data_IF_826688124283
#
_entry.id   IF_826688124283
#
_cell.length_a   1.000
_cell.length_b   1.000
_cell.length_c   1.000
_cell.angle_alpha   90.00
_cell.angle_beta   90.00
_cell.angle_gamma   90.00
#
_symmetry.space_group_name_H-M   'P 1'
#
loop_
_entity.id
_entity.type
_entity.pdbx_description
1 polymer ?
#
# COMPACT_ATOMS: atom_id res chain seq x y z
N UNK A 1 -8.24 -49.99 -25.80
CA UNK A 1 -9.05 -51.30 -25.22
C UNK A 1 -9.17 -51.92 -23.41
N UNK A 2 -10.75 -51.45 -23.19
CA UNK A 2 -11.46 -52.39 -22.48
C UNK A 2 -11.14 -51.86 -20.77
N UNK A 3 -11.85 -51.99 -20.03
CA UNK A 3 -13.51 -52.02 -20.06
C UNK A 3 -13.98 -51.84 -18.48
N UNK A 4 -14.79 -50.55 -17.93
CA UNK A 4 -16.33 -50.89 -18.05
C UNK A 4 -16.68 -52.54 -17.57
N UNK A 5 -17.09 -52.31 -15.85
CA UNK A 5 -17.99 -53.01 -15.00
C UNK A 5 -18.63 -52.74 -14.57
N UNK A 6 -20.00 -51.97 -14.41
CA UNK A 6 -21.54 -52.05 -13.40
C UNK A 6 -21.63 -53.20 -12.89
N UNK A 7 -22.27 -53.18 -12.04
CA UNK A 7 -23.37 -54.43 -11.16
C UNK A 7 -24.03 -53.87 -9.71
N UNK A 8 -24.94 -53.09 -9.78
CA UNK A 8 -26.50 -53.82 -9.60
C UNK A 8 -26.52 -54.59 -8.63
N UNK A 9 -27.48 -54.11 -7.24
CA UNK A 9 -28.88 -54.26 -6.79
C UNK A 9 -29.11 -56.07 -6.07
N UNK A 10 -28.75 -55.82 -4.81
CA UNK A 10 -29.99 -56.59 -4.37
C UNK A 10 -30.53 -56.29 -3.31
N UNK A 11 -31.97 -56.26 -3.54
CA UNK A 11 -32.74 -55.60 -2.03
C UNK A 11 -33.32 -57.45 -1.46
N UNK A 12 -33.31 -56.96 -0.02
CA UNK A 12 -33.86 -58.31 0.16
C UNK A 12 -34.75 -57.69 1.57
N UNK A 13 -35.61 -57.93 1.80
CA UNK A 13 -37.08 -57.51 2.97
C UNK A 13 -36.96 -58.84 3.66
N UNK A 14 -36.47 -58.78 4.84
CA UNK A 14 -37.45 -59.68 5.85
C UNK A 14 -37.50 -58.63 7.25
N UNK A 15 -38.77 -58.80 7.75
CA UNK A 15 -39.68 -58.84 9.12
C UNK A 15 -39.17 -59.30 9.77
N UNK A 16 -39.09 -59.10 11.33
CA UNK A 16 -39.63 -59.26 12.23
C UNK A 16 -38.89 -58.46 13.65
N UNK A 17 -39.66 -58.21 13.93
CA UNK A 17 -39.56 -58.14 15.60
C UNK A 17 -39.00 -56.95 16.31
N UNK A 18 -39.22 -55.75 16.90
CA UNK A 18 -39.04 -54.94 17.92
C UNK A 18 -38.88 -55.86 18.88
N UNK A 19 -37.90 -55.45 20.21
CA UNK A 19 -38.06 -55.22 21.35
C UNK A 19 -37.54 -53.54 21.56
N UNK A 20 -38.32 -53.40 22.62
CA UNK A 20 -38.08 -51.89 23.56
C UNK A 20 -37.07 -51.93 24.19
N UNK A 21 -35.86 -50.90 23.80
CA UNK A 21 -34.55 -50.99 25.03
C UNK A 21 -34.49 -49.38 24.74
N UNK A 22 -34.61 -48.76 26.19
CA UNK A 22 -33.73 -47.54 26.72
C UNK A 22 -33.65 -45.98 26.18
N UNK A 23 -34.19 -45.64 26.19
CA UNK A 23 -34.04 -43.92 26.24
C UNK A 23 -32.31 -43.92 26.51
N UNK A 24 -31.14 -43.70 26.08
CA UNK A 24 -30.04 -43.53 26.36
C UNK A 24 -30.15 -42.13 27.16
N UNK A 25 -29.71 -41.82 28.36
CA UNK A 25 -29.91 -40.34 28.72
C UNK A 25 -28.88 -39.39 27.95
N UNK A 26 -29.50 -38.38 27.40
CA UNK A 26 -28.89 -37.11 26.65
C UNK A 26 -27.59 -37.13 27.57
N UNK A 27 -26.33 -37.07 27.17
CA UNK A 27 -25.27 -36.94 27.81
C UNK A 27 -25.45 -35.01 27.71
N UNK A 28 -25.96 -34.59 29.09
CA UNK A 28 -25.93 -32.97 29.08
C UNK A 28 -23.87 -32.55 29.26
N UNK A 29 -23.31 -32.63 28.66
CA UNK A 29 -21.90 -31.73 28.58
C UNK A 29 -21.92 -30.84 29.88
N UNK A 30 -21.30 -31.15 30.88
CA UNK A 30 -21.11 -30.61 32.22
C UNK A 30 -20.55 -28.89 32.00
N UNK A 31 -21.69 -27.71 32.27
CA UNK A 31 -20.95 -26.73 32.20
C UNK A 31 -19.47 -27.11 31.75
N UNK A 32 -18.06 -27.63 32.43
CA UNK A 32 -16.81 -27.76 32.75
C UNK A 32 -16.38 -28.06 31.49
N UNK A 33 -17.19 -29.09 30.68
CA UNK A 33 -16.87 -29.40 29.51
C UNK A 33 -17.21 -28.30 28.10
N UNK A 34 -18.30 -27.34 28.66
CA UNK A 34 -18.26 -26.44 27.94
C UNK A 34 -17.64 -24.91 27.73
N UNK A 35 -16.54 -24.84 28.80
CA UNK A 35 -15.85 -23.93 29.20
C UNK A 35 -14.21 -24.48 28.27
N UNK A 36 -13.72 -25.80 27.94
CA UNK A 36 -12.82 -26.18 27.39
C UNK A 36 -13.09 -25.69 25.82
N UNK A 37 -13.86 -25.06 25.28
CA UNK A 37 -14.51 -24.98 23.90
C UNK A 37 -14.18 -23.74 23.44
N UNK A 38 -13.95 -22.76 24.36
CA UNK A 38 -13.75 -21.34 24.19
C UNK A 38 -12.26 -21.43 23.76
N UNK A 39 -11.87 -21.02 22.84
CA UNK A 39 -11.10 -20.61 21.71
C UNK A 39 -10.25 -19.31 22.93
N UNK A 40 -9.34 -19.14 23.49
CA UNK A 40 -8.88 -18.26 24.56
C UNK A 40 -7.81 -16.98 23.92
N UNK A 41 -7.62 -17.51 22.67
CA UNK A 41 -6.95 -16.74 21.66
C UNK A 41 -7.71 -16.32 20.45
N UNK A 42 -9.21 -16.61 21.13
CA UNK A 42 -9.97 -15.32 19.45
C UNK A 42 -10.02 -14.03 19.93
N UNK A 43 -9.94 -13.26 18.51
CA UNK A 43 -10.05 -12.22 19.12
C UNK A 43 -11.22 -11.69 19.72
N UNK A 44 -11.25 -10.50 21.19
CA UNK A 44 -12.20 -10.36 21.65
C UNK A 44 -13.22 -9.84 21.11
N UNK A 45 -14.93 -9.63 21.02
CA UNK A 45 -15.30 -9.15 19.66
C UNK A 45 -15.12 -7.24 19.73
N UNK A 46 -14.82 -7.35 18.14
CA UNK A 46 -14.56 -5.65 18.22
C UNK A 46 -13.29 -5.35 18.28
N UNK A 47 -12.34 -6.47 19.04
CA UNK A 47 -10.72 -5.85 18.70
C UNK A 47 -10.04 -5.29 17.47
N UNK A 48 -9.16 -4.80 17.18
CA UNK A 48 -8.30 -4.47 15.77
C UNK A 48 -7.62 -5.10 16.41
N UNK A 49 -7.45 -6.30 15.03
CA UNK A 49 -5.77 -6.88 15.09
C UNK A 49 -4.90 -6.67 14.10
N UNK A 50 -5.00 -5.71 12.91
CA UNK A 50 -3.60 -5.54 12.15
C UNK A 50 -2.80 -4.99 13.03
N UNK A 51 -1.58 -5.35 12.42
CA UNK A 51 -0.45 -4.98 13.04
C UNK A 51 -0.28 -3.59 13.31
N UNK A 52 -0.37 -2.47 12.01
CA UNK A 52 -0.87 -1.07 12.92
C UNK A 52 -1.77 -0.41 13.11
N UNK A 53 -1.52 0.34 14.27
CA UNK A 53 -2.73 0.29 15.24
C UNK A 53 -3.45 1.10 14.42
N UNK A 54 -5.04 1.73 15.04
CA UNK A 54 -5.44 2.23 14.29
C UNK A 54 -5.92 3.52 14.31
N UNK A 55 -5.24 4.09 15.04
CA UNK A 55 -4.51 5.67 15.58
C UNK A 55 -4.04 6.16 14.24
N UNK A 56 -2.79 5.23 14.26
CA UNK A 56 -1.67 5.31 13.60
C UNK A 56 -1.79 5.20 12.04
N UNK A 57 -3.24 4.78 11.73
CA UNK A 57 -3.63 4.72 10.18
C UNK A 57 -4.37 6.25 9.82
N UNK A 58 -3.57 7.01 9.29
CA UNK A 58 -4.33 8.37 8.67
C UNK A 58 -4.81 7.53 7.24
N UNK A 59 -6.40 7.75 7.13
CA UNK A 59 -6.57 7.79 5.80
C UNK A 59 -5.91 8.61 4.06
N UNK A 60 -5.55 9.71 4.45
CA UNK A 60 -4.72 10.25 3.08
C UNK A 60 -3.40 9.84 2.94
N UNK A 61 -3.05 9.48 4.02
CA UNK A 61 -1.72 8.90 3.89
C UNK A 61 -1.54 7.61 2.93
N UNK A 62 -2.76 6.35 3.69
CA UNK A 62 -2.20 5.26 3.37
C UNK A 62 -3.56 5.02 2.36
N UNK A 63 -4.38 6.19 1.52
CA UNK A 63 -5.14 6.00 -0.18
C UNK A 63 -4.59 5.52 -0.84
N UNK A 64 -4.77 4.07 -1.47
CA UNK A 64 -4.11 3.97 -2.86
C UNK A 64 -4.72 4.97 -3.74
N UNK A 65 -3.38 4.97 -4.35
CA UNK A 65 -4.11 5.77 -6.15
C UNK A 65 -3.14 5.03 -7.14
N UNK A 66 -3.89 4.40 -8.20
CA UNK A 66 -3.29 3.15 -8.89
C UNK A 66 -4.76 2.70 -10.29
N UNK A 67 -4.30 2.14 -11.25
CA UNK A 67 -5.43 1.86 -12.07
C UNK A 67 -6.71 1.03 -11.94
N UNK A 68 -6.39 1.27 -10.29
CA UNK A 68 -7.95 0.13 -9.89
C UNK A 68 -8.47 1.20 -9.11
N UNK A 69 -7.84 1.94 -8.58
CA UNK A 69 -8.26 3.16 -7.57
C UNK A 69 -7.69 4.40 -7.84
N UNK A 70 -8.88 4.55 -8.98
CA UNK A 70 -8.83 6.54 -9.90
C UNK A 70 -9.13 7.32 -8.66
N UNK A 71 -8.41 8.31 -8.50
CA UNK A 71 -8.80 9.74 -7.68
C UNK A 71 -9.26 10.19 -8.94
N UNK A 72 -10.27 11.16 -8.09
CA UNK A 72 -11.06 12.17 -9.22
C UNK A 72 -10.37 13.35 -9.81
N UNK A 73 -10.62 13.85 -10.84
CA UNK A 73 -10.29 14.87 -11.58
C UNK A 73 -10.12 15.83 -10.62
N UNK A 74 -11.15 16.85 -9.60
CA UNK A 74 -11.21 17.64 -8.53
C UNK A 74 -10.62 16.92 -7.63
N UNK A 75 -9.77 15.59 -6.94
CA UNK A 75 -9.63 15.23 -5.89
C UNK A 75 -8.89 16.40 -5.65
N UNK A 76 -9.41 16.75 -3.85
CA UNK A 76 -9.21 17.54 -3.20
C UNK A 76 -7.85 16.95 -2.02
N UNK A 77 -6.77 17.78 -2.41
CA UNK A 77 -5.56 16.91 -1.42
C UNK A 77 -6.06 17.90 -0.11
N UNK A 78 -5.09 17.78 1.27
CA UNK A 78 -4.81 18.85 2.07
C UNK A 78 -3.97 20.14 0.98
N UNK A 79 -4.18 21.05 2.21
CA UNK A 79 -3.27 22.27 1.39
C UNK A 79 -1.78 21.93 1.12
N UNK A 80 -1.67 22.15 -0.20
CA UNK A 80 -0.31 21.84 -0.31
C UNK A 80 0.73 23.33 -0.21
N UNK A 81 2.08 23.13 0.27
CA UNK A 81 2.57 23.64 0.85
C UNK A 81 4.44 23.63 -0.24
N UNK A 82 4.41 25.20 -0.59
CA UNK A 82 5.66 25.47 -1.58
C UNK A 82 7.40 24.59 -0.66
N UNK A 83 7.39 23.50 -1.32
CA UNK A 83 9.00 23.13 -1.16
C UNK A 83 10.22 24.25 -1.27
N UNK A 84 10.77 24.72 -0.03
CA UNK A 84 12.19 25.58 -0.01
C UNK A 84 13.03 25.13 -0.76
N UNK A 85 14.12 25.45 -1.13
CA UNK A 85 15.35 25.27 -1.32
C UNK A 85 16.63 25.18 -0.23
N UNK A 86 17.21 23.78 -0.20
CA UNK A 86 17.90 23.97 1.06
C UNK A 86 19.11 25.32 1.18
N UNK A 87 18.82 25.96 2.12
CA UNK A 87 19.75 26.82 2.78
C UNK A 87 20.89 26.35 3.88
N UNK A 88 22.41 26.12 3.52
CA UNK A 88 22.94 26.14 4.61
C UNK A 88 23.41 27.19 5.00
N UNK A 89 23.91 27.06 6.79
CA UNK A 89 24.45 28.15 7.81
C UNK A 89 25.46 27.07 8.46
N UNK A 90 26.69 27.19 8.57
CA UNK A 90 27.68 26.08 9.31
C UNK A 90 27.33 24.47 8.81
N UNK A 91 26.84 24.11 7.78
CA UNK A 91 26.29 22.90 7.93
C UNK A 91 24.70 22.85 8.08
N UNK A 92 24.78 23.25 8.59
CA UNK A 92 23.18 23.02 8.89
C UNK A 92 21.92 23.80 8.17
N UNK A 93 21.03 22.81 8.08
CA UNK A 93 19.52 23.54 7.74
C UNK A 93 19.22 24.55 8.33
N UNK A 94 19.20 25.56 7.60
CA UNK A 94 18.47 26.89 8.32
C UNK A 94 17.36 27.30 8.16
N UNK A 95 16.14 26.81 7.04
CA UNK A 95 15.16 27.20 6.73
C UNK A 95 14.31 26.37 6.31
N UNK A 96 14.60 24.60 6.72
CA UNK A 96 13.99 23.88 6.84
C UNK A 96 13.46 23.20 4.71
N UNK A 97 14.51 23.38 3.81
CA UNK A 97 14.66 23.10 2.97
C UNK A 97 15.13 21.80 2.22
N UNK A 98 14.93 21.53 1.09
CA UNK A 98 15.65 20.78 0.52
C UNK A 98 15.87 20.61 -1.08
N UNK A 99 17.81 20.03 -1.40
CA UNK A 99 18.29 20.35 -2.43
C UNK A 99 17.12 20.16 -3.65
N UNK A 100 16.52 20.97 -4.72
CA UNK A 100 15.87 20.74 -6.38
C UNK A 100 16.51 20.72 -7.12
N UNK A 101 16.53 19.90 -7.91
CA UNK A 101 16.88 19.38 -9.18
C UNK A 101 16.84 20.21 -9.96
N UNK A 102 15.64 21.55 -9.71
CA UNK A 102 15.20 22.31 -10.95
C UNK A 102 14.93 23.78 -10.00
N UNK A 103 15.06 24.82 -10.46
CA UNK A 103 14.76 25.87 -10.09
C UNK A 103 12.89 26.25 -10.15
N UNK A 104 12.25 25.28 -10.49
CA UNK A 104 10.37 25.49 -10.39
C UNK A 104 9.99 25.07 -9.56
N UNK A 105 8.80 25.82 -9.07
CA UNK A 105 8.01 25.64 -7.74
C UNK A 105 7.60 24.00 -7.84
N UNK A 106 7.65 23.45 -6.86
CA UNK A 106 7.26 21.87 -6.28
C UNK A 106 6.45 21.75 -4.85
N UNK A 107 5.32 21.59 -4.84
CA UNK A 107 4.76 21.46 -3.76
C UNK A 107 4.30 20.27 -3.34
N UNK A 108 4.26 19.82 -1.99
CA UNK A 108 3.61 18.71 -1.34
C UNK A 108 2.90 18.86 -0.46
N UNK A 109 2.00 17.77 0.35
CA UNK A 109 1.55 18.46 1.62
C UNK A 109 2.48 18.63 2.37
N UNK A 110 1.87 19.13 3.71
CA UNK A 110 2.87 19.86 5.37
C UNK A 110 3.25 18.15 5.60
N UNK A 111 3.03 17.42 5.75
CA UNK A 111 3.28 16.35 6.47
C UNK A 111 4.53 15.28 5.74
N UNK A 112 4.33 15.15 4.68
CA UNK A 112 4.94 14.99 3.41
C UNK A 112 6.54 15.92 3.11
N UNK A 113 6.56 17.12 3.15
CA UNK A 113 7.22 18.25 3.13
C UNK A 113 8.63 17.83 4.36
N UNK A 114 7.58 17.90 5.88
CA UNK A 114 8.35 17.76 6.79
C UNK A 114 9.41 16.39 7.08
N UNK A 115 8.53 15.94 6.57
CA UNK A 115 9.41 13.84 6.69
C UNK A 115 10.30 14.05 5.41
N UNK A 116 10.46 14.86 4.12
CA UNK A 116 10.93 14.77 2.88
C UNK A 116 12.43 15.59 3.67
N UNK A 117 12.37 16.47 4.50
CA UNK A 117 13.58 17.54 5.17
C UNK A 117 14.10 16.42 5.87
N UNK A 118 13.06 16.18 7.11
CA UNK A 118 13.72 15.10 7.90
C UNK A 118 15.02 13.86 7.02
N UNK A 119 14.45 13.45 6.30
CA UNK A 119 14.71 12.04 5.56
C UNK A 119 16.53 12.70 4.81
N UNK A 120 15.98 13.97 4.21
CA UNK A 120 17.12 14.73 3.39
C UNK A 120 18.65 14.86 4.45
N UNK A 121 18.14 15.83 5.66
CA UNK A 121 19.07 16.10 6.28
C UNK A 121 19.73 15.06 6.89
N UNK A 122 18.87 13.95 7.02
CA UNK A 122 19.55 12.87 7.86
C UNK A 122 20.66 11.87 6.42
N UNK A 123 20.09 11.80 5.33
CA UNK A 123 21.37 11.85 4.24
C UNK A 123 21.98 12.51 3.78
N UNK A 124 22.34 13.56 4.33
CA UNK A 124 23.28 14.52 4.05
C UNK A 124 24.42 14.52 5.49
N UNK A 125 23.69 14.11 6.40
CA UNK A 125 24.42 13.98 7.77
C UNK A 125 25.68 12.32 7.76
N UNK A 126 25.03 11.73 6.64
CA UNK A 126 25.45 10.58 6.39
C UNK A 126 26.34 10.53 5.20
N UNK A 127 26.48 11.50 4.42
CA UNK A 127 27.25 12.36 3.37
C UNK A 127 26.26 12.37 1.94
N UNK A 128 25.43 12.00 2.38
CA UNK A 128 24.91 11.53 0.64
C UNK A 128 23.65 13.14 0.35
N UNK A 129 23.17 13.13 -0.97
CA UNK A 129 22.75 14.41 -1.20
C UNK A 129 21.52 13.77 -2.28
N UNK A 130 20.30 13.98 -1.70
CA UNK A 130 19.02 13.60 -2.54
C UNK A 130 18.35 14.91 -2.80
N UNK A 131 18.45 14.83 -3.99
CA UNK A 131 17.85 16.10 -5.27
C UNK A 131 16.07 15.58 -5.26
N UNK A 132 15.65 16.84 -4.99
CA UNK A 132 13.46 16.38 -5.43
C UNK A 132 13.92 16.96 -6.64
N UNK A 133 13.39 15.90 -7.46
CA UNK A 133 12.73 16.09 -9.03
C UNK A 133 11.70 16.31 -9.37
N UNK A 134 10.09 16.08 -8.71
CA UNK A 134 8.79 16.06 -8.84
C UNK A 134 8.54 15.75 -7.47
N UNK A 135 7.30 16.46 -7.72
CA UNK A 135 6.63 16.59 -5.95
C UNK A 135 4.85 16.92 -6.61
N UNK A 136 4.03 17.23 -5.91
CA UNK A 136 2.67 17.48 -6.76
C UNK A 136 2.80 17.38 -7.81
N UNK A 137 1.73 16.84 -8.73
CA UNK A 137 0.97 16.85 -9.98
C UNK A 137 0.19 16.89 -10.45
N UNK A 138 -0.56 17.79 -10.83
CA UNK A 138 -2.27 17.73 -11.00
C UNK A 138 -2.74 16.96 -11.97
N UNK A 139 -3.81 16.43 -12.28
CA UNK A 139 -4.82 15.69 -12.75
C UNK A 139 -4.40 15.97 -14.44
N UNK A 140 -4.66 16.92 -14.73
CA UNK A 140 -3.96 17.20 -16.05
C UNK A 140 -2.92 17.26 -16.64
N UNK A 141 -1.62 17.68 -16.11
CA UNK A 141 -0.64 17.09 -16.01
C UNK A 141 -0.29 16.03 -16.60
N UNK A 142 -0.66 15.30 -15.33
CA UNK A 142 -0.64 13.63 -15.77
C UNK A 142 -1.12 12.91 -16.71
N UNK A 143 -2.59 13.25 -17.29
CA UNK A 143 -3.47 13.20 -18.51
C UNK A 143 -2.35 13.44 -20.10
N UNK A 144 -1.81 14.77 -19.49
CA UNK A 144 -0.88 15.57 -20.77
C UNK A 144 0.29 14.08 -20.69
N UNK A 145 0.79 13.89 -19.77
CA UNK A 145 1.91 13.45 -19.58
C UNK A 145 2.01 11.77 -20.28
N UNK A 146 0.70 11.07 -19.42
CA UNK A 146 0.21 9.70 -20.14
C UNK A 146 -0.13 9.93 -21.62
N UNK A 147 -1.05 10.57 -22.20
CA UNK A 147 -1.05 10.82 -23.75
C UNK A 147 0.17 10.68 -24.42
N UNK A 148 1.07 11.51 -24.41
CA UNK A 148 2.52 11.55 -24.52
C UNK A 148 3.38 10.63 -24.89
N UNK A 149 3.36 9.63 -23.14
CA UNK A 149 4.05 8.11 -23.61
C UNK A 149 3.34 7.73 -24.79
N UNK A 150 2.31 7.54 -24.53
CA UNK A 150 1.37 6.42 -24.65
C UNK A 150 1.72 6.58 -26.81
N UNK A 151 1.70 7.89 -27.40
CA UNK A 151 1.95 8.55 -28.67
C UNK A 151 3.36 7.89 -28.76
N UNK A 152 4.38 8.13 -27.56
CA UNK A 152 5.41 7.91 -28.15
C UNK A 152 5.83 6.49 -28.08
N UNK A 153 5.22 5.48 -27.53
CA UNK A 153 5.04 4.19 -27.44
C UNK A 153 3.91 3.55 -28.17
N UNK A 154 3.60 3.91 -29.78
CA UNK A 154 2.75 3.71 -30.52
C UNK A 154 1.28 2.74 -29.43
N UNK A 155 0.77 3.82 -28.96
CA UNK A 155 -0.38 3.68 -28.51
C UNK A 155 -0.45 2.91 -27.16
N UNK A 156 0.99 2.61 -26.85
CA UNK A 156 0.65 0.76 -25.48
C UNK A 156 1.04 1.73 -24.66
N UNK A 157 0.35 1.44 -23.60
CA UNK A 157 0.69 1.27 -22.14
C UNK A 157 1.85 0.66 -21.56
N UNK A 158 3.33 0.82 -21.07
CA UNK A 158 4.73 0.05 -20.78
C UNK A 158 5.17 0.28 -19.23
N UNK A 159 3.72 0.82 -18.43
CA UNK A 159 4.19 0.83 -17.11
C UNK A 159 5.03 1.84 -16.79
N UNK A 160 5.49 2.87 -17.72
CA UNK A 160 6.31 4.06 -16.85
C UNK A 160 5.80 5.78 -16.49
N UNK A 161 4.68 5.47 -17.08
CA UNK A 161 3.10 6.77 -16.36
C UNK A 161 2.54 6.27 -16.42
N UNK A 162 1.96 6.64 -15.13
CA UNK A 162 0.26 6.12 -14.96
C UNK A 162 -0.19 6.80 -15.79
N UNK A 163 -1.71 6.36 -15.65
CA UNK A 163 -2.87 7.45 -16.25
C UNK A 163 -3.33 8.47 -15.14
N UNK A 164 -3.73 9.62 -15.73
CA UNK A 164 -4.46 10.33 -15.00
C UNK A 164 -5.36 10.10 -13.83
N UNK A 165 -5.34 9.79 -12.72
CA UNK A 165 -5.91 9.42 -11.66
C UNK A 165 -5.24 8.44 -10.86
N UNK A 166 -4.55 7.73 -11.48
CA UNK A 166 -3.66 6.71 -11.08
C UNK A 166 -1.79 6.80 -10.52
N UNK A 167 -2.16 8.39 -10.20
CA UNK A 167 -0.23 8.92 -10.11
C UNK A 167 -0.93 9.50 -8.19
N UNK A 168 0.49 8.56 -7.64
CA UNK A 168 0.34 9.49 -6.21
C UNK A 168 0.99 10.95 -6.56
N UNK A 169 1.57 11.33 -6.88
CA UNK A 169 1.33 12.73 -7.53
C UNK A 169 0.59 13.40 -7.04
N UNK A 170 -0.80 13.22 -8.09
CA UNK A 170 -1.81 13.76 -7.33
C UNK A 170 -1.99 13.77 -6.42
N UNK A 171 -1.21 13.10 -5.09
CA UNK A 171 -2.04 13.11 -3.58
C UNK A 171 -1.46 14.31 -2.90
N UNK A 172 -0.13 14.70 -3.71
CA UNK A 172 0.47 15.71 -2.92
C UNK A 172 1.56 14.74 -1.63
N UNK A 173 1.80 13.79 -1.70
CA UNK A 173 2.40 12.76 -0.77
C UNK A 173 3.07 11.46 -1.81
N UNK A 174 3.22 11.99 -3.26
CA UNK A 174 4.37 11.22 -3.81
C UNK A 174 5.61 12.03 -4.06
N UNK A 175 6.80 12.00 -4.43
CA UNK A 175 7.79 12.73 -5.01
C UNK A 175 8.73 11.74 -5.73
N UNK A 176 9.58 12.84 -6.65
CA UNK A 176 10.90 11.68 -7.13
C UNK A 176 11.87 12.14 -6.73
N UNK A 177 12.96 11.69 -6.16
CA UNK A 177 14.33 11.83 -5.50
C UNK A 177 15.18 11.41 -6.26
N UNK A 178 16.21 12.33 -6.26
CA UNK A 178 17.31 11.63 -7.33
C UNK A 178 18.92 12.04 -6.78
N UNK A 179 20.02 10.87 -7.07
CA UNK A 179 21.54 11.32 -6.82
C UNK A 179 21.49 12.44 -8.10
N UNK A 180 22.60 13.27 -7.11
CA UNK A 180 23.48 14.16 -7.95
C UNK A 180 24.19 14.02 -9.18
N UNK A 181 24.62 12.37 -9.53
CA UNK A 181 24.64 12.12 -10.90
C UNK A 181 23.68 12.10 -11.95
N UNK A 182 22.39 11.83 -11.26
CA UNK A 182 21.21 12.52 -12.10
C UNK A 182 20.79 13.21 -12.90
N UNK A 183 21.56 14.32 -11.88
CA UNK A 183 21.07 16.06 -13.04
C UNK A 183 20.99 16.02 -13.96
N UNK A 184 21.76 15.68 -14.89
CA UNK A 184 21.57 15.94 -16.21
C UNK A 184 21.69 14.80 -16.99
N UNK A 185 20.87 13.93 -16.34
CA UNK A 185 20.30 12.54 -17.22
C UNK A 185 19.35 13.36 -18.02
N UNK A 186 18.91 12.57 -18.66
CA UNK A 186 17.74 12.60 -20.06
C UNK A 186 16.36 12.24 -20.24
N UNK A 187 16.86 11.16 -18.51
CA UNK A 187 14.88 10.32 -18.09
C UNK A 187 16.14 10.02 -17.08
N UNK A 188 14.68 9.79 -15.85
CA UNK A 188 14.96 8.51 -14.99
C UNK A 188 14.67 6.77 -15.56
N UNK A 189 15.16 5.86 -15.03
CA UNK A 189 15.39 4.46 -15.11
C UNK A 189 15.94 3.59 -13.72
N UNK A 190 15.52 2.25 -13.71
CA UNK A 190 16.15 1.18 -12.61
C UNK A 190 17.64 1.28 -12.50
N UNK A 191 18.59 1.51 -13.60
CA UNK A 191 20.11 1.47 -13.12
C UNK A 191 19.91 2.65 -12.32
N UNK A 192 19.20 3.76 -12.07
CA UNK A 192 19.11 4.79 -10.49
C UNK A 192 19.49 3.68 -9.19
N UNK A 193 18.75 2.86 -9.08
CA UNK A 193 19.46 1.65 -7.77
C UNK A 193 20.76 1.34 -7.25
N UNK A 194 21.24 1.52 -8.31
CA UNK A 194 23.10 0.97 -8.08
C UNK A 194 23.67 2.17 -7.39
N UNK A 195 22.88 3.65 -7.27
CA UNK A 195 23.56 4.83 -7.14
C UNK A 195 23.60 4.46 -5.34
N UNK A 196 24.58 4.75 -4.41
CA UNK A 196 24.55 5.07 -3.20
C UNK A 196 23.78 5.36 -2.39
N UNK A 197 22.78 7.07 -3.16
CA UNK A 197 21.70 7.66 -2.33
C UNK A 197 20.36 7.12 -2.77
N UNK A 198 20.46 6.12 -3.07
CA UNK A 198 19.04 5.20 -3.54
C UNK A 198 19.36 3.79 -3.03
N UNK A 199 20.22 3.38 -2.73
CA UNK A 199 20.35 2.19 -2.00
C UNK A 199 19.99 3.16 -0.31
N UNK A 200 20.65 4.07 0.13
CA UNK A 200 20.39 4.66 1.44
C UNK A 200 18.96 4.63 1.55
N UNK A 201 18.45 5.55 0.51
CA UNK A 201 16.99 5.56 0.54
C UNK A 201 15.76 4.30 0.61
N UNK A 202 16.40 3.07 0.48
CA UNK A 202 15.65 2.09 0.09
C UNK A 202 15.92 1.49 1.33
N UNK A 203 17.17 1.94 2.12
CA UNK A 203 17.26 1.06 3.61
C UNK A 203 16.97 2.34 4.62
N UNK A 204 16.70 3.21 4.27
CA UNK A 204 16.03 4.30 5.35
C UNK A 204 14.45 5.20 5.11
N UNK A 205 14.52 4.98 4.14
CA UNK A 205 12.99 5.55 4.00
C UNK A 205 11.82 5.57 4.82
N UNK A 206 11.53 3.96 5.65
CA UNK A 206 10.70 3.82 6.36
C UNK A 206 10.65 4.57 7.49
N UNK A 207 11.92 4.84 8.11
CA UNK A 207 12.11 5.64 9.51
C UNK A 207 11.49 7.25 9.05
N UNK A 208 11.49 7.72 8.25
CA UNK A 208 10.81 9.09 7.83
C UNK A 208 9.03 8.82 7.39
N UNK A 209 8.74 7.53 7.40
CA UNK A 209 7.41 7.30 6.61
C UNK A 209 6.92 7.27 5.31
N UNK A 210 8.19 7.08 4.84
CA UNK A 210 7.92 6.80 2.78
C UNK A 210 8.76 5.24 2.85
N UNK A 211 7.95 4.84 1.83
CA UNK A 211 8.34 3.89 1.16
C UNK A 211 8.82 3.88 -0.18
N UNK A 212 9.53 3.05 -0.52
CA UNK A 212 9.89 2.92 -2.61
C UNK A 212 8.20 2.53 -3.44
N UNK A 213 7.72 3.22 -3.40
CA UNK A 213 6.26 3.06 -4.13
C UNK A 213 6.26 1.92 -4.78
N UNK A 214 7.20 1.63 -5.95
CA UNK A 214 7.08 0.72 -6.84
C UNK A 214 8.43 -0.18 -6.92
N UNK A 215 8.47 -1.00 -5.68
CA UNK A 215 9.86 -1.86 -6.03
C UNK A 215 9.50 -3.21 -7.41
N UNK A 216 11.19 -3.28 -6.96
CA UNK A 216 11.40 -4.35 -8.86
C UNK A 216 10.98 -5.74 -8.66
N UNK A 217 10.33 -6.32 -7.50
CA UNK A 217 9.70 -7.72 -7.45
C UNK A 217 8.24 -7.29 -7.44
N UNK A 218 7.86 -6.54 -7.29
CA UNK A 218 6.11 -5.28 -7.62
C UNK A 218 5.97 -5.10 -8.47
N UNK A 219 6.55 -5.59 -9.85
CA UNK A 219 5.78 -4.49 -11.31
C UNK A 219 4.48 -5.04 -11.52
N UNK A 220 4.59 -6.73 -11.60
CA UNK A 220 3.01 -7.07 -11.90
C UNK A 220 1.50 -6.90 -10.99
N UNK A 221 2.06 -6.14 -9.44
CA UNK A 221 0.90 -6.03 -8.31
C UNK A 221 0.79 -4.41 -9.24
N UNK A 222 1.80 -3.63 -8.86
CA UNK A 222 1.73 -2.29 -8.85
C UNK A 222 1.20 -1.86 -10.52
N UNK A 223 1.60 -2.84 -11.22
CA UNK A 223 1.67 -2.02 -12.91
C UNK A 223 2.28 -1.29 -13.22
N UNK A 224 3.56 -0.95 -12.72
CA UNK A 224 4.58 0.30 -13.08
C UNK A 224 5.74 -0.07 -12.70
N UNK A 225 6.66 -0.31 -14.06
CA UNK A 225 8.39 -0.43 -13.32
C UNK A 225 8.78 -0.21 -12.22
N UNK A 226 9.67 -0.88 -11.96
CA UNK A 226 10.34 -0.42 -10.76
C UNK A 226 11.10 0.94 -10.99
N UNK A 227 10.70 1.79 -10.06
CA UNK A 227 11.54 3.27 -9.74
C UNK A 227 12.06 3.76 -8.21
N UNK A 228 12.96 3.27 -8.43
CA UNK A 228 14.31 3.79 -6.92
C UNK A 228 14.03 4.55 -6.51
N UNK A 229 13.76 5.76 -7.61
CA UNK A 229 13.31 7.74 -7.17
C UNK A 229 12.08 7.58 -6.54
N UNK A 230 11.33 7.07 -6.68
CA UNK A 230 9.66 7.45 -6.40
C UNK A 230 9.21 7.15 -4.69
N UNK A 231 9.56 7.73 -3.92
CA UNK A 231 8.71 7.72 -2.90
C UNK A 231 7.67 8.07 -2.60
N UNK A 232 7.00 7.43 -1.65
CA UNK A 232 5.24 7.57 -1.53
C UNK A 232 5.40 7.86 0.15
N UNK A 233 4.66 8.96 0.97
CA UNK A 233 4.80 9.10 1.91
C UNK A 233 3.88 8.36 2.57
N UNK A 234 3.53 7.74 3.01
CA UNK A 234 2.71 6.39 4.00
C UNK A 234 2.37 6.89 5.46
N UNK A 235 3.04 7.51 6.32
CA UNK A 235 3.34 7.91 8.01
C UNK A 235 4.06 6.57 8.40
N UNK A 236 5.26 6.71 9.54
CA UNK A 236 6.24 5.94 10.10
C UNK A 236 5.45 4.60 10.03
N UNK A 237 4.50 4.17 10.67
CA UNK A 237 4.13 3.53 11.32
C UNK A 237 3.83 2.05 10.13
N UNK A 238 3.00 2.57 8.76
CA UNK A 238 2.86 2.14 8.08
C UNK A 238 4.16 2.05 6.86
N UNK A 239 5.01 2.86 7.01
CA UNK A 239 5.61 2.64 6.16
C UNK A 239 6.97 1.52 6.73
N UNK A 240 6.99 1.23 7.95
CA UNK A 240 7.81 0.21 8.68
C UNK A 240 7.16 -1.21 8.30
N UNK A 241 5.50 -1.25 8.80
CA UNK A 241 5.31 -1.80 8.50
C UNK A 241 5.47 -2.41 6.71
N UNK A 242 5.47 -1.68 5.80
CA UNK A 242 5.38 -2.49 4.43
C UNK A 242 7.15 -2.49 4.26
N UNK A 243 7.77 -1.87 4.90
CA UNK A 243 8.84 -2.02 4.23
C UNK A 243 9.56 -3.64 4.90
N UNK A 244 9.21 -3.60 5.95
CA UNK A 244 9.70 -4.88 7.38
C UNK A 244 9.45 -5.69 6.65
N UNK A 245 8.18 -6.30 5.84
CA UNK A 245 7.10 -7.04 5.05
C UNK A 245 7.53 -7.45 3.90
N UNK A 246 8.53 -6.89 3.02
CA UNK A 246 8.69 -6.39 1.95
C UNK A 246 7.06 -6.25 0.92
N UNK A 247 6.18 -5.57 1.37
CA UNK A 247 4.76 -5.12 0.67
C UNK A 247 5.13 -3.98 -0.24
N UNK A 248 4.58 -4.03 -1.62
CA UNK A 248 3.78 -2.99 -2.08
C UNK A 248 2.51 -2.01 -1.55
N UNK A 249 2.36 -1.01 -1.50
CA UNK A 249 1.26 -0.35 -1.28
C UNK A 249 -0.10 -1.01 -1.39
N UNK A 250 -0.10 -1.14 -3.14
CA UNK A 250 -1.57 -2.59 -2.95
C UNK A 250 -1.69 -3.83 -2.05
N UNK A 251 -0.91 -4.65 -1.71
CA UNK A 251 -0.84 -5.58 -0.62
C UNK A 251 -1.26 -4.97 0.44
N UNK A 252 -0.17 -4.19 0.99
CA UNK A 252 -0.48 -3.29 2.74
C UNK A 252 -2.24 -2.66 2.36
N UNK A 253 -2.61 -2.56 1.13
CA UNK A 253 -4.21 -2.01 1.42
C UNK A 253 -4.99 -3.28 1.11
N UNK A 254 -4.70 -4.14 0.28
CA UNK A 254 -5.82 -5.76 0.20
C UNK A 254 -5.52 -5.94 1.75
N UNK A 255 -4.15 -6.46 2.19
CA UNK A 255 -4.22 -6.59 4.34
C UNK A 255 -5.28 -5.91 5.02
N UNK A 256 -4.86 -4.34 4.95
CA UNK A 256 -6.41 -3.86 5.89
C UNK A 256 -7.47 -3.42 5.27
N UNK A 257 -8.09 -3.55 4.27
CA UNK A 257 -9.15 -4.20 3.46
C UNK A 257 -9.55 -5.49 4.39
N UNK A 258 -9.09 -6.25 4.52
CA UNK A 258 -8.92 -7.66 4.68
C UNK A 258 -9.38 -7.32 6.81
N UNK A 259 -8.53 -6.65 7.19
CA UNK A 259 -8.43 -6.42 8.79
C UNK A 259 -10.07 -5.53 8.72
N UNK A 260 -10.01 -4.85 8.48
CA UNK A 260 -11.56 -3.97 8.33
C UNK A 260 -12.48 -4.34 8.30
N UNK A 261 -12.59 -5.46 7.26
CA UNK A 261 -13.67 -6.31 7.09
C UNK A 261 -13.83 -7.19 8.17
N UNK A 262 -13.08 -7.98 8.58
CA UNK A 262 -13.04 -9.01 10.12
C UNK A 262 -13.22 -7.98 11.50
N UNK A 263 -12.82 -6.61 11.63
CA UNK A 263 -13.30 -5.95 12.65
C UNK A 263 -14.48 -5.43 12.97
N UNK A 264 -15.45 -5.56 11.77
CA UNK A 264 -16.14 -4.79 11.08
C UNK A 264 -17.61 -6.78 11.76
N UNK A 265 -16.92 -7.59 10.81
CA UNK A 265 -17.75 -9.18 11.31
C UNK A 265 -17.83 -8.87 12.42
N UNK A 266 -16.64 -9.09 13.65
CA UNK A 266 -16.66 -9.23 14.74
C UNK A 266 -17.20 -8.23 15.52
N UNK A 267 -17.88 -7.43 15.61
CA UNK A 267 -18.40 -5.47 16.30
C UNK A 267 -18.04 -4.60 16.16
N UNK A 268 -16.82 -4.57 15.28
CA UNK A 268 -16.06 -3.39 15.48
C UNK A 268 -17.09 -2.11 15.30
N UNK A 269 -16.90 -0.84 15.75
CA UNK A 269 -17.28 0.47 15.42
C UNK A 269 -16.73 0.68 14.03
N UNK A 270 -17.86 0.71 13.39
CA UNK A 270 -17.73 1.34 11.79
C UNK A 270 -16.96 2.74 11.59
N UNK A 271 -17.28 3.64 12.70
CA UNK A 271 -17.12 5.22 12.77
C UNK A 271 -15.54 5.26 12.68
N UNK A 272 -14.59 4.30 13.15
CA UNK A 272 -13.58 3.96 13.54
C UNK A 272 -12.65 3.91 12.25
N UNK A 273 -13.28 3.32 11.45
CA UNK A 273 -12.67 2.46 9.87
C UNK A 273 -12.99 2.73 8.71
N UNK A 274 -14.17 3.32 8.74
CA UNK A 274 -15.15 4.02 7.33
C UNK A 274 -14.61 4.88 6.51
N UNK A 275 -13.31 5.62 6.97
CA UNK A 275 -12.58 6.90 5.85
C UNK A 275 -11.49 5.49 5.34
N UNK A 276 -10.81 4.33 6.37
CA UNK A 276 -10.16 3.70 5.83
C UNK A 276 -10.38 2.83 4.58
N UNK A 277 -11.88 2.34 4.62
CA UNK A 277 -12.51 1.77 3.28
C UNK A 277 -12.14 2.03 2.06
N UNK A 278 -11.50 1.38 1.31
CA UNK A 278 -11.61 1.80 -0.11
C UNK A 278 -11.76 0.55 -0.95
N UNK A 279 -12.91 2.01 -1.94
CA UNK A 279 -13.45 0.48 -2.91
C UNK A 279 -12.16 1.05 -4.49
N UNK A 280 -12.42 -0.48 -5.46
CA UNK A 280 -11.72 0.01 -6.44
C UNK A 280 -13.07 0.61 -7.30
N UNK A 281 -12.41 1.45 -8.60
CA UNK A 281 -13.34 1.99 -9.20
C UNK A 281 -13.86 0.62 -10.58
N UNK A 282 -13.86 -0.51 -10.73
CA UNK A 282 -13.58 -1.82 -11.31
C UNK A 282 -13.44 -2.95 -10.93
N UNK A 283 -13.68 -3.91 -12.01
CA UNK A 283 -12.96 -5.23 -11.18
C UNK A 283 -11.17 -5.29 -11.51
N UNK A 284 -11.32 -4.93 -9.73
CA UNK A 284 -9.81 -5.39 -8.99
C UNK A 284 -9.76 -7.26 -8.95
N UNK A 285 -8.50 -7.38 -9.29
CA UNK A 285 -7.99 -8.85 -8.95
C UNK A 285 -6.86 -9.17 -8.63
N UNK A 286 -6.96 -8.16 -7.74
CA UNK A 286 -6.08 -8.46 -5.88
C UNK A 286 -6.59 -9.47 -5.27
N UNK A 287 -5.59 -9.88 -4.47
CA UNK A 287 -6.02 -11.47 -3.34
C UNK A 287 -7.41 -11.40 -2.48
N UNK A 288 -8.03 -10.13 -2.38
CA UNK A 288 -8.99 -10.04 -1.72
C UNK A 288 -10.57 -10.94 -2.35
N UNK A 289 -10.22 -12.36 -2.43
CA UNK A 289 -11.59 -13.11 -2.36
C UNK A 289 -12.39 -12.71 -0.90
N UNK A 290 -13.51 -11.52 -1.66
CA UNK A 290 -14.63 -11.36 -1.33
C UNK A 290 -15.44 -12.64 -1.16
#
# INVERSE_FOLDING_TARGET
MKKLLCALLCVFLLSAALPVLCEDPEEELSMDEIVEAVDLDAPEAGEWTFPVALEDLNPDFVRLANKHYLLEKDYYTKPLVKVKALKLKNGENTNGGVRKASGGTMELQQDCYEALVALSDAAREDGYNLYLKSAYRSWQTQNTMYKNRLKKNNGKDDGWVSKAGASDHQTGLGCDVIPKSWLKASGMNSKMAKEPECIWMAEHCQEYGFIIRYPADKEEMTEINYEPWHLRYVGIPAATYIMENGLCLEEFNDELQAAIQEYLENGGDRSKVEKLIQVPNGEYKGKTSF
#
